data_IF_235017764560
#
_entry.id   IF_235017764560
#
_cell.length_a   1.000
_cell.length_b   1.000
_cell.length_c   1.000
_cell.angle_alpha   90.00
_cell.angle_beta   90.00
_cell.angle_gamma   90.00
#
_symmetry.space_group_name_H-M   'P 1'
#
loop_
_entity.id
_entity.type
_entity.pdbx_description
1 polymer ?
#
# COMPACT_ATOMS: atom_id res chain seq x y z
N UNK A 1 15.66 -27.86 29.39
CA UNK A 1 14.33 -26.58 28.13
C UNK A 1 13.86 -25.47 29.09
N UNK A 2 13.74 -25.46 30.38
CA UNK A 2 12.80 -24.73 30.78
C UNK A 2 13.29 -23.19 32.05
N UNK A 3 14.90 -23.92 32.48
CA UNK A 3 15.96 -23.15 32.43
C UNK A 3 16.44 -22.05 31.08
N UNK A 4 16.16 -22.62 30.00
CA UNK A 4 16.39 -21.93 28.29
C UNK A 4 15.41 -20.68 28.16
N UNK A 5 13.90 -21.33 28.24
CA UNK A 5 13.02 -20.33 28.31
C UNK A 5 12.99 -19.32 29.19
N UNK A 6 13.47 -19.55 30.44
CA UNK A 6 13.55 -18.58 31.64
C UNK A 6 14.63 -17.44 31.37
N UNK A 7 15.76 -17.94 30.60
CA UNK A 7 16.81 -16.95 30.12
C UNK A 7 16.25 -16.40 29.21
N UNK A 8 15.62 -16.95 27.95
CA UNK A 8 15.08 -16.16 27.04
C UNK A 8 14.32 -14.63 27.41
N UNK A 9 13.22 -15.48 28.70
CA UNK A 9 12.01 -14.53 28.84
C UNK A 9 12.63 -13.09 29.57
N UNK A 10 13.69 -13.44 30.29
CA UNK A 10 14.72 -12.23 30.76
C UNK A 10 15.59 -11.63 29.90
N UNK A 11 16.49 -12.39 28.85
CA UNK A 11 17.29 -11.33 28.24
C UNK A 11 16.31 -10.68 27.50
N UNK A 12 15.33 -11.21 26.38
CA UNK A 12 14.38 -10.19 25.88
C UNK A 12 13.14 -9.80 26.31
N UNK A 13 12.87 -9.84 27.91
CA UNK A 13 11.89 -9.08 28.61
C UNK A 13 10.57 -9.20 27.91
N UNK A 14 10.20 -10.62 27.81
CA UNK A 14 9.33 -11.24 27.20
C UNK A 14 7.56 -10.97 28.13
N UNK A 15 7.79 -11.03 29.42
CA UNK A 15 6.97 -10.81 30.39
C UNK A 15 7.48 -11.20 31.65
N UNK A 16 6.89 -10.42 32.48
CA UNK A 16 7.10 -10.00 34.18
C UNK A 16 6.39 -11.14 34.99
N UNK A 17 6.63 -11.79 36.47
CA UNK A 17 6.04 -12.27 37.17
C UNK A 17 4.57 -11.14 37.87
N UNK A 18 3.45 -12.08 37.65
CA UNK A 18 2.47 -11.31 37.65
C UNK A 18 1.42 -11.04 36.79
N UNK A 19 2.16 -11.39 35.12
CA UNK A 19 1.56 -11.19 33.96
C UNK A 19 0.66 -12.46 33.97
N UNK A 20 -0.86 -11.88 33.11
CA UNK A 20 -1.65 -13.16 32.81
C UNK A 20 -1.26 -13.18 30.82
N UNK A 21 -0.94 -14.40 30.65
CA UNK A 21 -0.67 -14.61 29.16
C UNK A 21 -1.78 -16.26 28.93
N UNK A 22 -2.21 -15.47 27.35
CA UNK A 22 -3.15 -16.07 26.68
C UNK A 22 -1.57 -16.88 26.05
N UNK A 23 -2.19 -18.43 25.73
CA UNK A 23 -0.78 -19.47 25.44
C UNK A 23 -1.92 -20.08 24.41
N UNK A 24 -1.50 -19.77 22.77
CA UNK A 24 -2.13 -20.30 21.74
C UNK A 24 -1.13 -22.36 21.81
N UNK A 25 -2.60 -22.94 21.64
CA UNK A 25 -2.36 -24.60 22.16
C UNK A 25 -3.06 -25.02 20.55
N UNK A 26 -2.07 -25.63 19.85
CA UNK A 26 -2.92 -26.36 18.53
C UNK A 26 -2.64 -27.51 18.52
N UNK A 27 -2.24 -28.41 19.90
CA UNK A 27 -2.27 -30.04 20.41
C UNK A 27 -0.74 -30.44 19.76
N UNK A 28 0.10 -29.43 18.85
CA UNK A 28 1.31 -30.28 18.42
C UNK A 28 2.55 -29.65 19.40
N UNK A 29 3.60 -30.31 19.65
CA UNK A 29 4.68 -30.84 20.22
C UNK A 29 5.55 -29.50 20.93
N UNK A 30 5.41 -28.21 19.47
CA UNK A 30 6.06 -27.10 20.20
C UNK A 30 5.15 -26.08 20.98
N UNK A 31 3.76 -26.38 20.76
CA UNK A 31 2.45 -25.96 21.72
C UNK A 31 2.50 -26.55 22.60
N UNK A 32 2.00 -28.00 23.01
CA UNK A 32 2.37 -28.55 24.38
C UNK A 32 3.63 -28.35 25.22
N UNK A 33 4.91 -28.35 24.70
CA UNK A 33 5.44 -27.63 25.63
C UNK A 33 5.55 -26.46 25.81
N UNK A 34 5.21 -25.53 25.57
CA UNK A 34 5.05 -24.29 25.64
C UNK A 34 4.22 -24.19 26.86
N UNK A 35 2.76 -24.71 26.78
CA UNK A 35 2.40 -24.33 27.92
C UNK A 35 2.72 -25.45 29.10
N UNK A 36 3.48 -26.58 28.95
CA UNK A 36 3.57 -27.01 30.01
C UNK A 36 4.54 -26.22 30.53
N UNK A 37 5.24 -26.19 30.08
CA UNK A 37 6.68 -25.03 30.68
C UNK A 37 6.31 -23.91 30.96
N UNK A 38 5.28 -22.87 30.50
CA UNK A 38 4.90 -21.87 31.64
C UNK A 38 3.44 -22.14 32.47
N UNK A 39 3.04 -23.33 32.87
CA UNK A 39 2.79 -24.35 33.18
C UNK A 39 3.20 -24.35 34.54
N UNK A 40 4.45 -24.63 34.02
CA UNK A 40 5.69 -24.92 35.85
C UNK A 40 5.99 -23.90 36.13
N UNK A 41 6.17 -22.79 35.25
CA UNK A 41 7.06 -22.07 36.19
C UNK A 41 5.55 -20.64 36.41
N UNK A 42 4.14 -20.93 36.48
CA UNK A 42 3.25 -20.36 36.49
C UNK A 42 3.45 -19.55 38.10
N UNK A 43 3.31 -20.93 39.10
CA UNK A 43 3.19 -20.96 40.34
C UNK A 43 4.61 -19.93 41.17
N UNK A 44 5.81 -20.09 40.85
CA UNK A 44 6.98 -19.51 40.84
C UNK A 44 7.22 -17.90 40.68
N UNK A 45 6.23 -18.00 39.29
CA UNK A 45 6.24 -16.45 38.76
C UNK A 45 5.14 -15.83 39.22
N UNK A 46 3.83 -16.31 39.59
CA UNK A 46 2.49 -16.03 39.52
C UNK A 46 2.11 -15.20 38.37
N UNK A 47 2.37 -16.29 37.35
CA UNK A 47 1.31 -16.06 36.49
C UNK A 47 -0.09 -16.71 36.47
N UNK A 48 -1.00 -15.67 35.34
CA UNK A 48 -2.45 -16.22 35.23
C UNK A 48 -2.29 -16.88 33.85
N UNK A 49 -2.34 -18.27 33.45
CA UNK A 49 -2.62 -18.87 32.15
C UNK A 49 -3.89 -18.73 31.81
N UNK A 50 -4.13 -18.88 30.29
CA UNK A 50 -5.44 -18.90 29.61
C UNK A 50 -5.17 -19.70 28.46
N UNK A 51 -5.51 -20.78 28.28
CA UNK A 51 -4.67 -21.63 27.02
C UNK A 51 -5.88 -21.40 25.85
N UNK A 52 -5.57 -21.13 24.39
CA UNK A 52 -5.96 -20.90 23.42
C UNK A 52 -6.14 -21.72 22.27
N UNK A 53 -7.53 -22.44 21.90
CA UNK A 53 -7.37 -23.14 20.76
C UNK A 53 -8.52 -22.97 19.61
N UNK A 54 -7.84 -22.95 18.62
CA UNK A 54 -8.70 -22.15 17.35
C UNK A 54 -8.87 -23.85 16.65
N UNK A 55 -10.22 -24.40 16.75
CA UNK A 55 -10.32 -25.43 15.47
C UNK A 55 -11.29 -25.03 14.59
N UNK A 56 -10.65 -25.04 13.28
CA UNK A 56 -11.00 -24.42 11.97
C UNK A 56 -11.96 -25.52 11.45
N UNK A 57 -12.36 -26.54 11.66
CA UNK A 57 -13.00 -27.64 11.03
C UNK A 57 -12.39 -28.06 9.44
N UNK A 58 -10.80 -27.92 8.97
CA UNK A 58 -10.56 -27.88 7.59
C UNK A 58 -10.30 -29.45 7.55
N UNK A 59 -10.15 -30.22 9.05
CA UNK A 59 -9.71 -31.62 8.75
C UNK A 59 -11.12 -32.50 9.40
N UNK A 60 -11.83 -32.33 9.79
CA UNK A 60 -13.09 -32.72 10.09
C UNK A 60 -12.72 -33.41 11.30
N UNK A 61 -12.46 -34.61 11.62
CA UNK A 61 -12.62 -35.51 12.74
C UNK A 61 -10.87 -35.24 12.75
N UNK A 62 -10.40 -35.25 12.33
CA UNK A 62 -8.85 -34.82 12.91
C UNK A 62 -9.03 -33.40 14.04
N UNK A 63 -9.78 -32.47 13.11
CA UNK A 63 -9.53 -30.96 13.97
C UNK A 63 -10.08 -31.08 15.68
N UNK A 64 -11.55 -32.21 15.37
CA UNK A 64 -12.34 -32.61 16.68
C UNK A 64 -11.67 -33.06 17.56
N UNK A 65 -10.72 -34.01 16.82
CA UNK A 65 -9.46 -34.94 17.94
C UNK A 65 -8.64 -34.08 18.53
N UNK A 66 -7.88 -32.95 17.69
CA UNK A 66 -7.18 -31.98 18.39
C UNK A 66 -7.62 -31.51 19.62
N UNK A 67 -8.76 -30.83 19.44
CA UNK A 67 -9.86 -29.95 19.95
C UNK A 67 -10.14 -30.62 21.68
N UNK A 68 -10.49 -32.19 21.19
CA UNK A 68 -10.50 -32.76 22.67
C UNK A 68 -8.98 -33.17 22.84
N UNK A 69 -8.33 -33.36 22.32
CA UNK A 69 -6.87 -33.66 23.22
C UNK A 69 -6.43 -32.47 23.96
N UNK A 70 -6.55 -31.30 23.32
CA UNK A 70 -6.61 -30.17 24.03
C UNK A 70 -6.84 -29.56 25.33
N UNK A 71 -8.52 -30.08 24.96
CA UNK A 71 -9.77 -30.11 26.35
C UNK A 71 -9.19 -30.66 27.22
N UNK A 72 -8.82 -31.99 27.41
CA UNK A 72 -8.29 -33.48 28.28
C UNK A 72 -6.82 -32.43 28.62
N UNK A 73 -5.98 -32.29 28.37
CA UNK A 73 -4.63 -31.85 28.46
C UNK A 73 -4.57 -30.50 29.83
N UNK A 74 -5.89 -29.84 29.20
CA UNK A 74 -5.92 -28.39 29.68
C UNK A 74 -6.69 -28.62 31.13
N UNK A 75 -7.72 -30.01 31.08
CA UNK A 75 -8.75 -29.90 32.27
C UNK A 75 -7.95 -30.87 33.09
N UNK A 76 -6.76 -31.51 33.10
CA UNK A 76 -6.40 -32.38 33.74
C UNK A 76 -5.17 -31.71 34.62
N UNK A 77 -5.01 -30.38 34.24
CA UNK A 77 -3.66 -29.12 34.46
C UNK A 77 -4.66 -28.14 35.21
N UNK A 78 -5.58 -28.49 35.22
CA UNK A 78 -6.78 -27.18 35.66
C UNK A 78 -6.65 -25.64 35.08
N UNK A 79 -6.42 -25.91 33.80
CA UNK A 79 -5.87 -24.87 33.08
C UNK A 79 -7.50 -24.56 32.89
N UNK A 80 -7.72 -23.10 32.71
CA UNK A 80 -8.37 -22.45 31.95
C UNK A 80 -8.29 -22.27 29.95
N UNK A 81 -9.25 -22.85 29.36
CA UNK A 81 -9.37 -23.06 27.78
C UNK A 81 -10.56 -22.34 27.36
N UNK A 82 -9.86 -21.68 26.56
CA UNK A 82 -11.14 -21.07 25.61
C UNK A 82 -10.86 -21.66 24.05
N UNK A 83 -11.83 -22.29 23.43
CA UNK A 83 -11.90 -22.92 22.26
C UNK A 83 -12.80 -21.81 21.22
N UNK A 84 -11.95 -21.53 20.03
CA UNK A 84 -12.82 -20.87 19.09
C UNK A 84 -13.14 -21.16 17.75
N UNK A 85 -13.96 -21.17 17.23
CA UNK A 85 -14.44 -22.31 16.25
C UNK A 85 -15.16 -21.56 14.95
N UNK A 86 -13.95 -20.70 14.22
CA UNK A 86 -14.64 -19.43 13.53
C UNK A 86 -14.87 -20.17 11.96
N UNK A 87 -15.82 -19.68 11.64
CA UNK A 87 -16.58 -19.95 10.28
C UNK A 87 -15.26 -18.86 9.34
N UNK A 88 -14.55 -19.94 8.19
CA UNK A 88 -13.90 -18.96 7.34
C UNK A 88 -15.07 -19.12 6.19
N UNK A 89 -14.88 -17.49 6.14
CA UNK A 89 -15.43 -16.67 4.93
C UNK A 89 -14.27 -16.41 3.72
N UNK A 90 -14.23 -16.90 2.56
CA UNK A 90 -13.37 -15.57 1.92
C UNK A 90 -13.43 -14.80 1.36
N UNK A 91 -12.54 -14.17 2.59
CA UNK A 91 -12.15 -12.93 1.76
C UNK A 91 -11.20 -12.45 1.05
N UNK A 92 -11.30 -11.50 0.03
CA UNK A 92 -10.43 -11.37 -1.73
C UNK A 92 -9.54 -11.15 -1.45
N UNK A 93 -8.55 -10.35 -0.08
CA UNK A 93 -7.43 -10.64 0.22
C UNK A 93 -6.72 -11.45 0.84
N UNK A 94 -7.00 -12.88 0.63
CA UNK A 94 -6.33 -14.07 0.89
C UNK A 94 -6.16 -14.93 0.22
N UNK A 95 -4.44 -15.27 -0.08
CA UNK A 95 -4.23 -16.07 -1.43
C UNK A 95 -4.71 -17.40 -1.04
N UNK A 96 -5.10 -17.92 -0.12
CA UNK A 96 -4.97 -19.33 0.46
C UNK A 96 -5.60 -19.27 2.01
N UNK A 97 -6.32 -20.91 1.91
CA UNK A 97 -7.10 -20.95 3.06
C UNK A 97 -6.21 -20.89 4.51
N UNK A 98 -4.50 -21.35 4.23
CA UNK A 98 -4.18 -21.52 5.57
C UNK A 98 -4.09 -20.09 5.90
N UNK A 99 -3.33 -18.92 5.36
CA UNK A 99 -3.41 -17.64 5.28
C UNK A 99 -4.47 -16.84 5.69
N UNK A 100 -5.67 -17.12 5.35
CA UNK A 100 -6.83 -16.70 6.24
C UNK A 100 -7.31 -17.16 7.29
N UNK A 101 -6.93 -18.75 7.66
CA UNK A 101 -6.84 -19.27 9.45
C UNK A 101 -5.78 -18.29 9.94
N UNK A 102 -4.83 -18.23 9.34
CA UNK A 102 -3.73 -17.38 9.89
C UNK A 102 -4.35 -16.03 10.84
N UNK A 103 -5.01 -15.18 9.79
CA UNK A 103 -5.06 -13.87 9.93
C UNK A 103 -6.73 -14.19 10.99
N UNK A 104 -7.37 -14.70 11.05
CA UNK A 104 -8.32 -15.44 11.91
C UNK A 104 -8.24 -15.56 13.36
N UNK A 105 -6.99 -16.28 13.35
CA UNK A 105 -6.26 -16.91 14.34
C UNK A 105 -5.85 -15.85 15.58
N UNK A 106 -5.44 -15.07 14.83
CA UNK A 106 -4.19 -13.48 15.29
C UNK A 106 -5.81 -12.55 15.80
N UNK A 107 -6.26 -12.67 14.64
CA UNK A 107 -7.05 -11.66 14.98
C UNK A 107 -8.20 -11.62 16.46
N UNK A 108 -8.74 -13.46 16.48
CA UNK A 108 -9.46 -13.37 17.57
C UNK A 108 -8.21 -13.74 18.78
N UNK A 109 -7.30 -13.90 18.66
CA UNK A 109 -6.07 -13.82 20.11
C UNK A 109 -6.19 -12.57 20.61
N UNK A 110 -5.99 -11.21 19.60
CA UNK A 110 -6.18 -10.21 19.88
C UNK A 110 -7.03 -9.87 20.87
N UNK A 111 -8.33 -9.74 20.15
CA UNK A 111 -9.69 -9.18 20.47
C UNK A 111 -9.85 -10.44 21.89
N UNK A 112 -9.79 -11.69 22.27
CA UNK A 112 -9.47 -12.06 23.66
C UNK A 112 -8.64 -11.45 24.42
N UNK A 113 -7.79 -11.23 24.29
CA UNK A 113 -6.11 -10.72 24.97
C UNK A 113 -6.88 -9.32 25.43
N UNK A 114 -7.87 -8.25 24.41
CA UNK A 114 -8.06 -7.42 25.77
C UNK A 114 -9.64 -7.55 26.51
N UNK A 115 -10.40 -8.50 25.77
CA UNK A 115 -11.43 -9.10 26.70
C UNK A 115 -11.13 -9.31 28.12
N UNK A 116 -9.66 -10.27 27.84
CA UNK A 116 -9.66 -10.57 29.33
C UNK A 116 -8.56 -10.34 30.15
N UNK A 117 -8.11 -9.17 29.76
CA UNK A 117 -7.00 -8.37 29.85
C UNK A 117 -5.39 -8.70 30.10
N UNK A 118 -5.08 -9.66 29.15
CA UNK A 118 -3.83 -10.42 29.04
C UNK A 118 -2.64 -9.22 28.52
N UNK A 119 -1.89 -9.61 29.47
CA UNK A 119 -0.72 -9.16 28.88
C UNK A 119 -0.06 -9.04 27.67
N UNK A 120 0.49 -10.58 27.32
CA UNK A 120 0.62 -11.07 26.32
C UNK A 120 0.09 -12.56 25.63
N UNK A 121 0.02 -12.44 24.02
CA UNK A 121 -0.18 -13.93 23.75
C UNK A 121 1.30 -14.79 23.46
N UNK A 122 1.64 -15.92 23.97
CA UNK A 122 2.37 -16.81 24.08
C UNK A 122 2.32 -17.93 22.87
N UNK A 123 3.23 -18.07 21.70
CA UNK A 123 3.03 -18.65 20.25
C UNK A 123 4.80 -19.60 20.37
N UNK A 124 3.93 -21.07 20.25
CA UNK A 124 5.12 -21.78 20.38
C UNK A 124 6.09 -21.92 19.16
N UNK A 125 6.45 -20.86 18.83
CA UNK A 125 7.63 -20.71 17.48
C UNK A 125 8.64 -21.18 18.49
N UNK A 126 10.20 -21.97 17.29
CA UNK A 126 10.99 -22.44 17.76
C UNK A 126 12.22 -21.88 16.88
N UNK A 127 13.45 -22.37 17.06
CA UNK A 127 14.65 -21.83 16.43
C UNK A 127 14.57 -22.68 14.60
N UNK A 128 13.76 -23.74 14.70
CA UNK A 128 13.73 -24.61 13.36
C UNK A 128 12.92 -23.59 12.42
N UNK A 129 11.45 -23.02 13.40
CA UNK A 129 10.75 -21.96 12.51
C UNK A 129 11.55 -20.83 11.84
N UNK A 130 12.46 -20.51 12.93
CA UNK A 130 13.54 -19.61 12.43
C UNK A 130 14.39 -19.36 11.53
N UNK A 131 14.85 -20.90 11.26
CA UNK A 131 15.79 -21.08 10.44
C UNK A 131 14.93 -21.29 8.85
N UNK A 132 13.33 -22.07 8.86
CA UNK A 132 12.97 -21.71 7.83
C UNK A 132 12.60 -20.06 7.22
N UNK A 133 12.21 -19.26 8.31
CA UNK A 133 11.86 -18.54 7.74
C UNK A 133 12.76 -17.40 7.26
N UNK A 134 14.38 -17.55 8.07
CA UNK A 134 15.26 -17.16 6.99
C UNK A 134 15.28 -17.64 5.70
N UNK A 135 15.67 -18.64 5.42
CA UNK A 135 16.02 -19.44 4.15
C UNK A 135 15.02 -19.01 3.64
N UNK A 136 13.46 -18.97 3.61
CA UNK A 136 12.51 -18.40 2.54
C UNK A 136 12.74 -17.03 2.40
N UNK A 137 12.82 -16.35 3.41
CA UNK A 137 13.42 -14.79 3.12
C UNK A 137 14.65 -14.97 2.10
N UNK A 138 15.60 -15.28 2.64
CA UNK A 138 16.72 -15.21 1.34
C UNK A 138 16.62 -15.98 -0.19
N UNK A 139 15.84 -16.87 0.05
CA UNK A 139 15.22 -18.10 -1.55
C UNK A 139 14.93 -16.49 -2.28
N UNK A 140 13.89 -15.41 -1.44
CA UNK A 140 12.78 -13.87 -2.28
C UNK A 140 13.93 -12.92 -2.40
N UNK A 141 15.09 -13.27 -1.70
CA UNK A 141 15.96 -12.01 -2.13
C UNK A 141 15.45 -11.16 -1.00
N UNK A 142 15.16 -10.99 0.06
CA UNK A 142 14.91 -10.35 1.57
C UNK A 142 15.92 -9.57 1.92
N UNK A 143 15.93 -8.24 1.78
CA UNK A 143 16.76 -7.38 2.45
C UNK A 143 16.81 -7.41 4.16
N UNK A 144 17.65 -7.10 4.59
CA UNK A 144 18.17 -6.86 6.24
C UNK A 144 16.93 -7.49 7.06
N UNK A 145 16.22 -6.34 6.51
CA UNK A 145 14.55 -6.66 7.53
C UNK A 145 13.56 -8.08 7.54
N UNK A 146 13.83 -8.48 6.10
CA UNK A 146 13.20 -10.01 6.50
C UNK A 146 14.23 -11.19 6.82
N UNK A 147 15.83 -10.99 6.71
CA UNK A 147 16.78 -11.64 7.16
C UNK A 147 17.00 -11.77 8.65
N UNK A 148 16.52 -10.33 9.39
CA UNK A 148 16.18 -10.58 10.76
C UNK A 148 15.23 -11.55 11.52
N UNK A 149 14.35 -11.74 10.55
CA UNK A 149 13.38 -13.30 10.96
C UNK A 149 12.40 -12.93 11.49
N UNK A 150 11.84 -13.36 12.49
CA UNK A 150 10.56 -13.27 13.09
C UNK A 150 11.24 -13.05 14.76
N UNK A 151 10.47 -11.56 15.70
CA UNK A 151 10.97 -11.07 16.48
C UNK A 151 10.13 -12.14 17.69
N UNK A 152 11.27 -11.91 18.74
CA UNK A 152 10.88 -12.96 19.79
C UNK A 152 9.21 -12.29 20.43
N UNK A 153 9.32 -11.11 20.27
CA UNK A 153 8.43 -9.69 20.89
C UNK A 153 7.56 -8.80 19.39
N UNK A 154 6.14 -9.02 19.85
CA UNK A 154 5.44 -8.10 18.57
C UNK A 154 5.05 -6.66 19.54
N UNK A 155 4.61 -5.91 18.75
CA UNK A 155 3.92 -4.70 19.27
C UNK A 155 2.01 -4.93 19.52
N UNK A 156 1.64 -5.69 18.59
CA UNK A 156 0.40 -6.32 19.22
C UNK A 156 0.46 -8.12 20.34
N UNK A 157 1.03 -7.41 20.59
CA UNK A 157 1.60 -8.78 22.55
C UNK A 157 1.67 -9.65 21.90
N UNK A 158 2.14 -10.24 21.18
CA UNK A 158 2.70 -11.42 20.83
C UNK A 158 4.11 -11.92 20.82
N UNK A 159 4.01 -12.91 21.63
CA UNK A 159 5.67 -12.98 22.57
C UNK A 159 5.86 -15.22 22.08
N UNK A 160 7.21 -15.20 22.03
CA UNK A 160 7.61 -16.08 21.65
C UNK A 160 8.77 -17.07 21.85
N UNK A 161 8.13 -17.45 23.52
CA UNK A 161 9.21 -18.31 24.48
C UNK A 161 10.27 -18.66 23.91
N UNK A 162 9.95 -19.99 23.25
CA UNK A 162 10.56 -21.29 22.84
C UNK A 162 11.12 -20.73 21.51
N UNK A 163 11.38 -19.12 20.85
CA UNK A 163 12.04 -19.34 19.73
C UNK A 163 13.52 -19.53 19.33
N UNK A 164 14.41 -19.50 20.63
CA UNK A 164 15.66 -19.80 20.86
C UNK A 164 15.89 -21.10 21.00
N UNK A 165 14.80 -22.34 21.47
CA UNK A 165 14.84 -23.39 21.41
C UNK A 165 15.08 -24.35 20.26
N UNK A 166 15.39 -24.89 20.03
CA UNK A 166 15.45 -26.42 18.84
C UNK A 166 14.18 -26.93 19.18
N UNK A 167 13.86 -27.91 18.12
CA UNK A 167 12.57 -28.93 18.38
C UNK A 167 13.59 -30.50 18.45
N UNK A 168 14.55 -30.17 18.27
CA UNK A 168 15.05 -31.26 19.75
C UNK A 168 15.47 -31.44 20.75
N UNK A 169 15.30 -29.91 21.36
CA UNK A 169 15.44 -29.62 23.04
C UNK A 169 13.61 -29.93 23.48
N UNK A 170 12.90 -29.48 22.54
CA UNK A 170 11.44 -29.60 22.61
C UNK A 170 11.09 -30.95 22.55
N UNK A 171 11.36 -32.01 21.78
CA UNK A 171 11.42 -33.43 21.64
C UNK A 171 12.08 -34.04 22.65
N UNK A 172 12.94 -33.88 23.38
CA UNK A 172 13.95 -34.17 24.77
C UNK A 172 12.87 -34.28 25.94
N UNK A 173 12.36 -32.70 25.92
CA UNK A 173 11.50 -32.32 26.93
C UNK A 173 10.35 -32.77 27.12
N UNK A 174 9.50 -33.47 25.91
CA UNK A 174 8.24 -33.74 26.01
C UNK A 174 8.42 -35.31 26.24
N UNK A 175 9.38 -35.94 25.95
CA UNK A 175 10.03 -37.07 26.17
C UNK A 175 10.29 -37.59 27.83
N UNK A 176 11.13 -36.50 28.24
CA UNK A 176 11.11 -36.51 29.34
C UNK A 176 10.11 -36.56 30.77
N UNK A 177 9.09 -35.63 30.51
CA UNK A 177 7.76 -35.25 30.87
C UNK A 177 6.86 -36.42 30.63
N UNK A 178 7.32 -37.34 29.88
CA UNK A 178 5.69 -38.37 29.44
C UNK A 178 4.53 -37.71 29.03
N UNK A 179 5.41 -36.28 28.33
CA UNK A 179 3.80 -36.02 27.66
C UNK A 179 3.35 -36.06 26.22
N UNK A 180 2.44 -36.78 26.00
CA UNK A 180 1.80 -37.08 24.63
C UNK A 180 1.00 -35.78 23.68
N UNK A 181 1.58 -35.36 22.43
CA UNK A 181 1.18 -34.64 21.32
C UNK A 181 0.44 -34.98 20.68
N UNK A 182 -0.19 -34.37 19.80
CA UNK A 182 -0.91 -35.04 18.27
C UNK A 182 0.14 -34.11 17.58
N UNK A 183 0.42 -35.65 16.42
CA UNK A 183 0.71 -35.47 14.92
C UNK A 183 -0.13 -34.32 13.79
N UNK A 184 0.01 -33.43 12.87
CA UNK A 184 -0.70 -32.47 12.13
C UNK A 184 -0.51 -33.28 10.71
N UNK A 185 -1.19 -34.31 10.13
CA UNK A 185 -1.69 -34.09 9.09
C UNK A 185 -1.53 -33.41 7.98
N UNK A 186 -1.64 -32.15 7.93
CA UNK A 186 -1.43 -31.13 6.91
C UNK A 186 -0.20 -31.00 6.88
N UNK A 187 0.80 -31.39 7.24
CA UNK A 187 2.36 -30.73 7.58
C UNK A 187 2.58 -31.54 6.44
N UNK A 188 2.11 -33.17 5.95
CA UNK A 188 2.66 -33.52 4.81
C UNK A 188 2.42 -33.21 3.83
N UNK A 189 1.93 -32.20 3.45
CA UNK A 189 1.58 -31.40 2.19
C UNK A 189 2.65 -31.08 1.97
N UNK A 190 3.74 -31.17 0.55
CA UNK A 190 4.75 -30.66 0.50
C UNK A 190 4.08 -29.44 -0.83
N UNK A 191 3.15 -29.12 -0.76
CA UNK A 191 2.64 -27.90 -2.05
C UNK A 191 2.80 -26.44 -1.25
N UNK A 192 3.88 -26.15 -0.15
CA UNK A 192 3.85 -25.05 0.47
C UNK A 192 5.57 -25.04 0.24
N UNK A 193 5.69 -23.67 -0.05
CA UNK A 193 7.34 -23.35 0.17
C UNK A 193 7.95 -23.60 1.56
N UNK A 194 7.46 -23.26 2.66
CA UNK A 194 8.17 -23.75 4.19
C UNK A 194 8.02 -25.25 4.17
N UNK A 195 6.98 -25.65 3.26
CA UNK A 195 7.01 -27.38 3.93
C UNK A 195 8.12 -27.95 2.94
N UNK A 196 8.64 -27.66 2.07
CA UNK A 196 9.69 -27.97 1.34
C UNK A 196 11.28 -27.57 1.74
N UNK A 197 10.66 -26.02 2.23
CA UNK A 197 12.43 -26.28 3.02
C UNK A 197 12.35 -26.80 4.39
N UNK A 198 11.80 -26.87 5.29
CA UNK A 198 11.56 -28.15 6.22
C UNK A 198 12.08 -29.48 6.10
N UNK A 199 11.39 -29.71 4.37
CA UNK A 199 11.36 -31.27 4.34
C UNK A 199 11.94 -31.77 3.46
N UNK A 200 13.09 -30.82 2.43
CA UNK A 200 13.84 -31.16 1.42
C UNK A 200 15.30 -30.16 1.80
N UNK A 201 15.28 -28.66 2.11
CA UNK A 201 16.29 -28.23 2.37
C UNK A 201 16.78 -28.29 3.82
N UNK A 202 16.20 -28.10 4.89
CA UNK A 202 16.77 -28.05 6.32
C UNK A 202 17.71 -29.17 6.65
N UNK A 203 16.73 -30.51 6.40
CA UNK A 203 17.69 -31.71 6.06
C UNK A 203 19.26 -31.80 5.87
N UNK A 204 19.11 -31.12 4.52
CA UNK A 204 19.95 -31.13 3.95
C UNK A 204 21.54 -30.42 4.40
N UNK A 205 20.93 -29.08 4.83
CA UNK A 205 21.85 -28.46 5.75
C UNK A 205 22.27 -28.78 6.95
N UNK A 206 21.52 -29.69 7.75
CA UNK A 206 21.33 -29.87 8.88
C UNK A 206 22.88 -31.49 8.91
N UNK A 207 22.52 -32.15 8.11
CA UNK A 207 23.46 -33.24 7.48
C UNK A 207 24.94 -32.27 7.55
N UNK A 208 25.39 -31.70 6.83
CA UNK A 208 26.47 -30.89 6.04
C UNK A 208 26.75 -29.87 7.35
N UNK A 209 25.95 -29.72 7.98
CA UNK A 209 26.50 -28.60 9.78
C UNK A 209 25.19 -29.15 10.39
N UNK A 210 25.51 -30.00 11.27
CA UNK A 210 24.59 -30.11 12.65
C UNK A 210 23.62 -28.93 13.03
N UNK A 211 24.83 -28.06 13.77
CA UNK A 211 24.27 -26.94 14.53
C UNK A 211 23.90 -26.03 13.68
N UNK A 212 23.58 -26.07 12.07
CA UNK A 212 23.38 -25.21 11.54
C UNK A 212 21.41 -24.29 11.77
N UNK A 213 20.57 -24.88 12.61
CA UNK A 213 19.54 -24.34 12.98
C UNK A 213 20.24 -23.48 13.81
N UNK A 214 20.83 -23.84 15.17
CA UNK A 214 21.53 -22.53 16.05
C UNK A 214 21.89 -21.68 15.31
N UNK A 215 23.04 -21.67 14.10
CA UNK A 215 23.66 -20.99 13.47
C UNK A 215 23.02 -19.61 12.96
N UNK A 216 21.80 -20.13 12.22
CA UNK A 216 20.88 -19.78 11.63
C UNK A 216 20.08 -18.69 12.54
N UNK A 217 19.41 -19.33 13.49
CA UNK A 217 18.63 -18.49 14.58
C UNK A 217 19.71 -16.84 15.01
N UNK A 218 20.95 -17.36 15.46
CA UNK A 218 22.07 -16.69 15.93
C UNK A 218 22.26 -15.50 14.89
N UNK A 219 22.26 -16.03 13.79
CA UNK A 219 22.67 -15.15 12.71
C UNK A 219 20.96 -14.13 12.35
N UNK A 220 20.21 -14.53 12.32
CA UNK A 220 18.80 -13.76 12.41
C UNK A 220 19.02 -12.99 13.75
N UNK A 221 19.46 -13.03 14.81
CA UNK A 221 19.48 -12.29 15.97
C UNK A 221 20.49 -11.16 16.09
N UNK A 222 21.22 -11.12 15.42
CA UNK A 222 23.15 -10.46 15.28
C UNK A 222 22.20 -9.47 14.36
N UNK A 223 21.35 -9.90 12.45
CA UNK A 223 20.87 -9.19 12.09
C UNK A 223 19.70 -8.06 12.65
N UNK A 224 18.79 -9.00 13.54
CA UNK A 224 17.74 -7.92 14.18
C UNK A 224 18.42 -6.81 15.05
N UNK A 225 19.53 -6.67 15.48
CA UNK A 225 19.81 -5.86 16.55
C UNK A 225 20.34 -4.63 15.51
N UNK A 226 20.86 -5.01 14.35
CA UNK A 226 21.44 -3.96 13.25
C UNK A 226 20.23 -3.71 12.55
N UNK A 227 19.48 -4.54 12.11
CA UNK A 227 17.94 -3.49 11.77
C UNK A 227 17.50 -2.84 12.55
N UNK A 228 17.03 -3.00 13.79
CA UNK A 228 16.80 -1.91 14.61
C UNK A 228 17.85 -0.51 15.17
N UNK A 229 19.06 -0.66 14.80
CA UNK A 229 19.65 0.58 14.95
C UNK A 229 19.08 1.29 13.86
N UNK A 230 19.54 0.10 12.97
CA UNK A 230 19.22 1.10 11.38
C UNK A 230 17.85 1.65 11.28
N UNK A 231 17.07 0.90 11.94
CA UNK A 231 15.68 1.39 11.95
C UNK A 231 15.24 3.01 13.04
N UNK A 232 15.85 2.92 13.77
CA UNK A 232 16.43 3.90 14.92
C UNK A 232 16.47 5.31 14.24
N UNK A 233 17.99 4.79 13.56
CA UNK A 233 18.68 5.95 12.51
C UNK A 233 17.31 6.42 11.38
N UNK A 234 17.07 5.89 11.13
CA UNK A 234 15.94 6.11 9.84
C UNK A 234 14.73 6.91 10.24
N UNK A 235 14.18 6.55 11.67
CA UNK A 235 13.36 7.08 12.21
C UNK A 235 13.62 8.63 12.56
N UNK A 236 14.69 9.06 12.96
CA UNK A 236 15.38 10.30 13.50
C UNK A 236 15.37 11.00 12.01
N UNK A 237 15.55 10.74 11.35
CA UNK A 237 16.23 10.96 9.77
C UNK A 237 14.57 11.37 9.58
N UNK A 238 13.51 10.45 9.16
CA UNK A 238 12.30 11.05 9.47
C UNK A 238 11.31 12.34 9.76
N UNK A 239 12.14 12.33 11.45
CA UNK A 239 11.83 13.10 12.12
C UNK A 239 12.66 15.02 11.69
N UNK A 240 13.76 14.63 11.24
CA UNK A 240 14.37 16.03 11.10
C UNK A 240 14.64 16.27 9.54
N UNK A 241 14.93 15.11 8.81
CA UNK A 241 14.88 15.71 7.17
C UNK A 241 13.20 15.74 6.61
N UNK A 242 11.92 15.20 7.13
CA UNK A 242 10.93 14.68 6.15
C UNK A 242 10.02 15.84 6.66
N UNK A 243 9.33 17.29 5.95
CA UNK A 243 8.25 18.07 6.51
C UNK A 243 7.35 17.16 6.01
N UNK A 244 6.47 17.72 7.02
CA UNK A 244 4.41 16.66 6.53
C UNK A 244 4.16 18.37 5.85
N UNK A 245 3.22 18.44 5.14
CA UNK A 245 2.24 19.34 5.10
C UNK A 245 0.98 18.68 5.32
N UNK A 246 -0.42 19.73 5.44
CA UNK A 246 -1.54 19.42 6.18
C UNK A 246 -2.50 18.54 5.14
N UNK A 247 -2.03 18.27 3.53
CA UNK A 247 -2.06 17.70 2.56
C UNK A 247 -1.76 16.18 2.24
N UNK A 248 -1.04 15.94 3.21
CA UNK A 248 -0.04 14.87 3.22
C UNK A 248 1.06 14.50 2.46
N UNK A 249 1.71 15.43 2.10
CA UNK A 249 2.77 15.64 1.43
C UNK A 249 4.00 15.36 1.56
N UNK A 250 4.97 14.89 1.77
CA UNK A 250 6.46 14.66 2.78
C UNK A 250 7.53 15.05 1.33
N UNK A 251 8.08 16.12 2.23
CA UNK A 251 9.57 16.92 1.14
C UNK A 251 10.31 16.46 2.41
N UNK A 252 11.03 16.44 1.08
CA UNK A 252 12.88 16.08 1.68
C UNK A 252 14.11 16.77 0.99
N UNK A 253 14.82 17.54 2.49
CA UNK A 253 15.84 18.29 1.41
C UNK A 253 16.79 17.63 0.34
N UNK A 254 16.80 17.70 -0.60
CA UNK A 254 17.75 17.12 -1.91
C UNK A 254 18.91 16.76 -0.96
N UNK A 255 19.83 17.93 -0.50
CA UNK A 255 21.31 17.64 -0.76
C UNK A 255 21.50 16.94 0.77
N UNK A 256 20.59 17.04 1.34
CA UNK A 256 21.25 16.86 2.73
C UNK A 256 20.60 14.96 2.39
N UNK A 257 19.36 14.75 1.96
CA UNK A 257 18.95 13.61 1.34
C UNK A 257 20.44 12.33 0.67
N UNK A 258 20.67 13.24 -0.22
CA UNK A 258 21.98 12.90 -1.14
C UNK A 258 23.94 12.40 0.08
N UNK A 259 23.69 13.51 0.98
CA UNK A 259 25.03 13.26 2.33
C UNK A 259 25.07 12.14 3.23
N UNK A 260 23.06 11.40 2.36
CA UNK A 260 23.01 10.28 3.48
C UNK A 260 23.56 8.79 2.93
N UNK A 261 24.67 7.95 3.78
CA UNK A 261 24.82 6.37 3.00
C UNK A 261 23.52 5.77 2.51
N UNK A 262 24.11 5.10 1.49
CA UNK A 262 23.08 4.74 0.91
C UNK A 262 22.07 3.87 1.63
N UNK A 263 22.49 3.26 2.15
CA UNK A 263 21.59 2.48 3.01
C UNK A 263 20.27 2.83 4.11
N UNK A 264 20.68 4.34 4.19
CA UNK A 264 19.91 5.33 4.82
C UNK A 264 19.00 6.00 3.75
N UNK A 265 19.50 6.07 2.83
CA UNK A 265 18.77 6.62 1.56
C UNK A 265 17.76 5.53 0.70
N UNK A 266 18.28 4.21 1.02
CA UNK A 266 16.98 3.17 0.68
C UNK A 266 15.81 3.20 1.36
N UNK A 267 16.64 3.06 3.09
CA UNK A 267 15.53 2.79 4.34
C UNK A 267 14.73 4.11 4.19
N UNK A 268 14.88 5.58 4.09
CA UNK A 268 14.21 6.37 4.01
C UNK A 268 13.54 6.46 2.64
N UNK A 269 13.65 6.53 1.42
CA UNK A 269 12.79 6.16 0.86
C UNK A 269 11.68 4.79 0.82
N UNK A 270 11.78 4.00 1.66
CA UNK A 270 10.75 2.58 1.72
C UNK A 270 9.72 3.26 2.83
N UNK A 271 10.41 4.12 4.09
CA UNK A 271 9.79 4.55 5.13
C UNK A 271 8.67 5.38 4.59
N UNK A 272 9.22 6.65 3.58
CA UNK A 272 8.22 7.20 3.19
C UNK A 272 7.58 6.75 2.19
N UNK A 273 7.61 5.50 0.93
CA UNK A 273 6.49 5.01 0.59
C UNK A 273 5.52 4.76 1.19
N UNK A 274 5.69 3.67 2.59
CA UNK A 274 5.14 2.69 3.49
C UNK A 274 3.82 4.12 3.95
N UNK A 275 3.95 5.25 4.10
CA UNK A 275 2.69 6.30 4.31
C UNK A 275 1.99 6.42 3.43
N UNK A 276 2.34 5.44 1.87
CA UNK A 276 0.86 6.00 0.86
C UNK A 276 0.53 4.87 0.20
N UNK A 277 0.88 3.83 1.32
CA UNK A 277 0.35 2.45 0.86
C UNK A 277 -0.16 2.43 1.94
N UNK A 278 -1.17 1.78 1.59
CA UNK A 278 -2.85 1.08 2.53
C UNK A 278 -2.95 -0.13 3.21
N UNK A 279 -2.14 -0.60 2.37
CA UNK A 279 -2.08 -2.18 2.69
C UNK A 279 -0.09 -2.46 3.19
N UNK A 280 0.74 -1.44 3.60
CA UNK A 280 1.91 -1.27 4.26
C UNK A 280 3.05 -2.14 3.59
N UNK A 281 2.36 -2.41 2.19
CA UNK A 281 3.54 -3.29 1.51
C UNK A 281 5.05 -3.04 0.96
N UNK A 282 6.22 -3.37 1.46
CA UNK A 282 7.45 -2.86 1.14
C UNK A 282 7.46 -2.76 -0.43
N UNK A 283 7.81 -1.35 -0.49
CA UNK A 283 8.53 -0.91 -2.11
C UNK A 283 9.23 -1.81 -2.87
N UNK A 284 9.17 -2.77 -4.15
CA UNK A 284 10.58 -3.48 -4.40
C UNK A 284 11.98 -2.68 -4.21
N UNK A 285 12.54 -3.13 -4.68
CA UNK A 285 14.17 -2.84 -4.30
C UNK A 285 14.47 -1.88 -6.34
N UNK A 286 14.00 -2.26 -7.09
CA UNK A 286 13.64 -1.72 -8.00
C UNK A 286 13.00 -0.05 -8.21
N UNK A 287 11.96 -0.32 -7.37
CA UNK A 287 11.39 1.09 -7.11
C UNK A 287 12.14 2.23 -6.31
N UNK A 288 12.78 1.44 -5.42
CA UNK A 288 13.68 2.46 -4.31
C UNK A 288 14.68 2.58 -5.22
N UNK A 289 15.17 2.44 -6.22
CA UNK A 289 16.21 2.65 -6.72
C UNK A 289 16.13 3.50 -7.88
N UNK A 290 14.68 3.23 -8.76
CA UNK A 290 14.52 3.97 -9.64
C UNK A 290 14.18 5.76 -8.49
N UNK A 291 13.84 5.73 -7.91
CA UNK A 291 13.96 7.23 -7.10
C UNK A 291 14.91 7.73 -6.71
N UNK A 292 16.04 6.95 -5.76
CA UNK A 292 16.94 7.47 -5.82
C UNK A 292 18.23 7.59 -7.22
N UNK A 293 17.90 6.66 -8.65
CA UNK A 293 18.63 7.52 -9.42
C UNK A 293 17.60 8.90 -9.82
N UNK A 294 16.22 9.07 -9.92
CA UNK A 294 15.52 10.44 -9.95
C UNK A 294 16.53 11.50 -9.02
N UNK A 295 16.45 11.00 -7.85
CA UNK A 295 17.40 12.22 -6.70
C UNK A 295 18.69 12.23 -6.89
N UNK A 296 19.21 11.62 -7.59
CA UNK A 296 20.78 11.53 -8.60
C UNK A 296 21.09 12.38 -9.20
N UNK A 297 20.48 11.90 -10.29
CA UNK A 297 20.68 12.62 -11.71
C UNK A 297 19.45 13.66 -12.23
N UNK A 298 18.30 13.40 -11.32
CA UNK A 298 17.05 14.58 -12.40
C UNK A 298 17.57 15.61 -12.17
N UNK A 299 16.83 16.59 -12.87
CA UNK A 299 16.45 18.13 -13.05
C UNK A 299 15.64 18.65 -12.49
N UNK A 300 15.45 19.76 -12.06
CA UNK A 300 13.88 20.17 -11.50
C UNK A 300 13.05 20.34 -12.40
N UNK A 301 11.94 19.54 -12.25
CA UNK A 301 10.69 19.34 -12.76
C UNK A 301 10.65 17.84 -13.00
N UNK A 302 11.71 17.41 -12.44
CA UNK A 302 10.93 15.71 -13.10
C UNK A 302 10.35 15.26 -12.08
N UNK A 303 9.66 13.83 -12.74
CA UNK A 303 8.41 13.16 -12.02
C UNK A 303 8.77 12.08 -12.30
N UNK A 304 8.37 10.92 -11.19
CA UNK A 304 8.14 9.30 -11.08
C UNK A 304 6.38 9.32 -11.06
N UNK A 305 5.71 8.31 -11.54
CA UNK A 305 4.36 8.45 -11.03
C UNK A 305 4.42 6.88 -10.54
N UNK A 306 4.24 6.75 -9.47
CA UNK A 306 4.09 4.86 -9.04
C UNK A 306 2.83 4.92 -8.59
N UNK A 307 2.46 3.43 -8.39
CA UNK A 307 1.30 3.12 -8.06
C UNK A 307 0.44 3.87 -6.38
N UNK A 308 1.34 4.15 -5.91
CA UNK A 308 1.01 4.72 -4.20
C UNK A 308 1.56 5.95 -4.01
N UNK A 309 2.55 6.52 -4.98
CA UNK A 309 2.98 7.87 -4.37
C UNK A 309 3.45 8.54 -6.00
N UNK A 310 3.23 9.69 -6.23
CA UNK A 310 3.59 10.06 -7.22
C UNK A 310 5.20 11.40 -6.23
N UNK A 311 5.72 10.88 -7.03
CA UNK A 311 7.35 12.13 -6.95
C UNK A 311 8.21 13.05 -7.75
N UNK A 312 8.10 14.18 -7.08
CA UNK A 312 8.22 15.47 -8.06
C UNK A 312 9.74 15.64 -7.49
N UNK A 313 10.98 16.04 -8.19
CA UNK A 313 11.90 16.85 -7.82
C UNK A 313 11.72 18.19 -8.37
N UNK A 314 11.74 19.18 -7.03
CA UNK A 314 11.63 20.51 -7.84
C UNK A 314 13.02 21.47 -6.97
N UNK A 315 13.56 22.61 -7.05
CA UNK A 315 14.19 23.67 -6.58
C UNK A 315 14.97 22.95 -4.90
N UNK A 316 16.06 21.91 -5.27
CA UNK A 316 16.21 21.29 -3.64
C UNK A 316 15.73 20.63 -3.21
N UNK A 317 14.36 20.37 -3.20
CA UNK A 317 13.85 19.51 -2.48
C UNK A 317 12.97 18.24 -3.11
N UNK A 318 12.98 17.59 -2.60
CA UNK A 318 12.03 16.45 -3.17
C UNK A 318 10.85 16.54 -2.51
N UNK A 319 9.40 16.19 -3.01
CA UNK A 319 8.21 16.14 -2.92
C UNK A 319 7.30 14.15 -3.37
N UNK A 320 7.03 14.12 -2.29
CA UNK A 320 5.84 12.77 -1.91
C UNK A 320 4.87 13.10 -2.02
N UNK A 321 3.72 12.65 -3.01
CA UNK A 321 2.54 13.18 -2.42
C UNK A 321 1.62 11.73 -2.95
N UNK A 322 0.49 11.63 -2.62
CA UNK A 322 -0.33 10.42 -2.82
C UNK A 322 -0.40 9.80 -4.04
N UNK A 323 0.11 8.82 -4.52
CA UNK A 323 -0.45 8.23 -6.33
C UNK A 323 -2.03 9.10 -5.56
N UNK A 324 -2.29 9.70 -7.10
CA UNK A 324 -3.88 9.84 -7.97
C UNK A 324 -4.53 8.19 -7.37
N UNK A 325 -5.04 8.73 -6.42
CA UNK A 325 -6.33 7.50 -6.65
C UNK A 325 -6.79 6.85 -7.49
N UNK A 326 -6.48 5.70 -7.93
CA UNK A 326 -6.71 5.47 -9.37
C UNK A 326 -8.50 5.21 -8.82
N UNK A 327 -9.26 6.38 -8.94
CA UNK A 327 -10.65 6.18 -9.26
C UNK A 327 -10.57 4.72 -10.10
N UNK A 328 -11.60 3.59 -9.77
CA UNK A 328 -11.58 2.38 -10.58
C UNK A 328 -12.62 2.94 -11.52
N UNK A 329 -11.49 2.70 -12.30
CA UNK A 329 -11.70 3.08 -14.06
C UNK A 329 -10.83 4.10 -14.85
N UNK A 330 -9.59 4.30 -14.70
CA UNK A 330 -8.79 4.91 -15.99
C UNK A 330 -7.38 4.17 -15.48
N UNK A 331 -6.76 3.46 -16.99
CA UNK A 331 -5.85 3.22 -16.86
C UNK A 331 -5.31 4.14 -17.80
N UNK A 332 -4.92 5.43 -17.95
CA UNK A 332 -4.16 6.08 -19.13
C UNK A 332 -2.79 5.89 -19.53
N UNK A 333 -2.82 5.03 -20.56
CA UNK A 333 -1.65 5.88 -21.01
C UNK A 333 -1.93 7.03 -21.16
N UNK A 334 -0.52 8.24 -21.99
CA UNK A 334 -0.97 9.46 -22.32
C UNK A 334 -1.51 9.15 -23.86
N UNK A 335 -2.74 8.87 -24.12
CA UNK A 335 -3.51 9.17 -25.17
C UNK A 335 -5.02 8.14 -25.09
N UNK A 336 -5.43 7.69 -23.84
CA UNK A 336 -6.87 7.11 -23.50
C UNK A 336 -7.00 7.67 -21.75
N UNK A 337 -7.82 8.46 -21.91
CA UNK A 337 -8.57 9.36 -20.43
C UNK A 337 -10.29 8.52 -21.08
N UNK A 338 -11.19 8.04 -20.05
CA UNK A 338 -12.22 8.45 -20.45
C UNK A 338 -13.05 9.71 -21.19
N UNK A 339 -12.83 9.71 -22.26
CA UNK A 339 -13.57 11.08 -23.27
C UNK A 339 -14.54 11.77 -22.20
N UNK A 340 -14.35 12.38 -21.50
CA UNK A 340 -14.81 13.34 -20.92
C UNK A 340 -15.55 14.28 -22.08
N UNK A 341 -17.01 14.03 -22.53
CA UNK A 341 -17.47 14.42 -24.26
C UNK A 341 -18.61 15.04 -23.69
N UNK A 342 -19.16 16.17 -23.24
CA UNK A 342 -20.08 16.98 -23.02
C UNK A 342 -21.36 17.48 -24.18
N UNK A 343 -22.10 17.03 -24.77
CA UNK A 343 -22.94 17.27 -25.90
C UNK A 343 -23.61 18.49 -25.49
N UNK A 344 -23.69 19.43 -26.24
CA UNK A 344 -24.11 20.56 -26.08
C UNK A 344 -25.44 20.56 -26.86
N UNK A 345 -26.42 20.79 -26.61
CA UNK A 345 -28.06 21.95 -27.22
C UNK A 345 -27.94 23.59 -26.99
N UNK A 346 -28.19 23.81 -28.15
CA UNK A 346 -27.97 25.24 -28.23
C UNK A 346 -29.60 25.61 -28.32
N UNK A 347 -29.97 26.46 -27.57
CA UNK A 347 -29.13 27.30 -26.69
C UNK A 347 -28.91 25.97 -24.91
N UNK A 348 -27.68 26.98 -24.46
CA UNK A 348 -27.57 25.78 -23.38
C UNK A 348 -25.80 26.35 -22.25
N UNK A 349 -26.23 26.08 -20.85
CA UNK A 349 -25.45 26.22 -20.02
C UNK A 349 -24.55 25.08 -19.37
N UNK A 350 -23.06 25.06 -19.90
CA UNK A 350 -22.36 23.78 -19.11
C UNK A 350 -21.45 23.96 -18.45
N UNK A 351 -21.66 23.32 -17.11
CA UNK A 351 -20.53 23.58 -16.01
C UNK A 351 -19.03 22.68 -16.80
N UNK A 352 -18.01 23.14 -16.80
CA UNK A 352 -16.56 22.24 -16.69
C UNK A 352 -15.78 22.48 -15.91
N UNK A 353 -16.02 21.21 -14.68
CA UNK A 353 -15.58 21.24 -13.19
C UNK A 353 -14.36 21.13 -13.44
N UNK A 354 -13.33 20.59 -14.15
CA UNK A 354 -11.91 20.58 -14.30
C UNK A 354 -11.06 22.20 -14.12
N UNK A 355 -11.98 23.14 -14.27
CA UNK A 355 -11.92 24.58 -14.79
C UNK A 355 -12.33 25.52 -13.65
N UNK A 356 -13.86 24.86 -13.07
CA UNK A 356 -14.74 25.84 -12.63
C UNK A 356 -15.01 27.15 -13.17
N UNK A 357 -15.23 26.60 -14.66
CA UNK A 357 -15.73 27.49 -15.61
C UNK A 357 -17.33 27.19 -16.07
N UNK A 358 -18.22 27.99 -16.14
CA UNK A 358 -19.83 27.91 -16.85
C UNK A 358 -19.12 28.78 -18.06
N UNK A 359 -19.79 27.49 -19.27
CA UNK A 359 -19.82 28.01 -20.92
C UNK A 359 -21.07 27.57 -21.13
N UNK A 360 -21.66 29.30 -21.74
CA UNK A 360 -23.01 29.46 -22.23
C UNK A 360 -22.85 29.39 -23.41
N UNK A 361 -23.91 29.23 -24.19
CA UNK A 361 -23.98 28.79 -25.60
C UNK A 361 -25.09 29.22 -26.21
N UNK A 362 -25.31 30.39 -27.24
CA UNK A 362 -26.55 30.95 -27.41
C UNK A 362 -26.39 31.72 -29.01
N UNK A 363 -27.36 30.58 -30.45
CA UNK A 363 -27.62 31.23 -31.24
C UNK A 363 -28.42 32.42 -31.73
N UNK A 364 -28.17 33.45 -32.23
CA UNK A 364 -28.75 34.61 -32.38
C UNK A 364 -28.13 35.37 -33.63
N UNK A 365 -29.08 36.44 -34.24
CA UNK A 365 -28.78 36.93 -35.94
C UNK A 365 -27.61 37.99 -35.26
N UNK A 366 -26.93 38.19 -36.39
CA UNK A 366 -26.05 39.24 -36.38
C UNK A 366 -26.24 40.33 -35.95
N UNK A 367 -27.27 41.10 -36.28
CA UNK A 367 -28.10 42.47 -35.72
C UNK A 367 -28.21 42.26 -34.10
N UNK A 368 -28.99 40.83 -33.88
CA UNK A 368 -28.83 40.72 -32.16
C UNK A 368 -27.58 41.03 -31.89
N UNK A 369 -26.71 40.42 -31.71
CA UNK A 369 -25.28 39.96 -31.36
C UNK A 369 -24.46 41.34 -31.39
N UNK A 370 -24.84 42.30 -32.58
CA UNK A 370 -23.87 44.06 -32.22
C UNK A 370 -24.81 44.89 -31.66
N UNK A 371 -26.43 44.20 -31.75
CA UNK A 371 -27.17 45.24 -31.20
C UNK A 371 -26.95 45.26 -29.25
N UNK A 372 -26.46 44.08 -29.10
CA UNK A 372 -26.48 43.79 -27.63
C UNK A 372 -24.73 44.15 -27.02
N UNK A 373 -23.94 45.01 -27.74
CA UNK A 373 -22.70 45.41 -27.40
C UNK A 373 -21.62 44.39 -26.72
N UNK A 374 -21.69 42.80 -27.62
CA UNK A 374 -21.02 42.20 -27.40
C UNK A 374 -19.73 42.00 -28.14
N UNK A 375 -18.89 42.58 -27.56
CA UNK A 375 -17.72 42.81 -28.40
C UNK A 375 -16.69 41.25 -28.26
N UNK A 376 -16.10 40.75 -29.44
CA UNK A 376 -15.60 39.74 -29.12
C UNK A 376 -14.44 39.77 -28.09
N UNK A 377 -14.38 39.19 -27.40
CA UNK A 377 -13.30 38.42 -25.82
C UNK A 377 -12.62 37.31 -25.99
N UNK A 378 -10.96 37.69 -25.10
CA UNK A 378 -10.77 35.96 -24.13
C UNK A 378 -11.89 35.00 -23.80
N UNK A 379 -13.04 35.96 -23.58
CA UNK A 379 -14.70 35.06 -22.33
C UNK A 379 -15.82 35.08 -23.02
N UNK A 380 -15.60 35.90 -24.74
CA UNK A 380 -16.81 35.82 -25.62
C UNK A 380 -16.41 35.88 -26.55
N UNK A 381 -16.69 35.00 -27.62
CA UNK A 381 -16.50 34.70 -29.19
C UNK A 381 -17.73 34.19 -30.27
N UNK A 382 -17.51 34.76 -31.25
CA UNK A 382 -18.70 34.28 -31.90
C UNK A 382 -18.50 33.86 -32.79
N UNK A 383 -19.02 32.74 -33.41
CA UNK A 383 -18.58 31.63 -34.86
C UNK A 383 -20.07 31.78 -35.86
N UNK A 384 -19.55 32.07 -37.04
CA UNK A 384 -20.53 31.61 -38.03
C UNK A 384 -20.90 30.33 -37.74
N UNK A 385 -22.58 30.56 -37.55
CA UNK A 385 -23.43 28.91 -37.15
C UNK A 385 -23.38 28.63 -38.56
N UNK A 386 -23.58 29.28 -39.76
CA UNK A 386 -23.41 28.34 -41.11
C UNK A 386 -22.49 27.84 -41.63
N UNK A 387 -21.11 27.82 -41.03
CA UNK A 387 -19.76 26.88 -40.88
C UNK A 387 -19.59 26.04 -40.59
N UNK A 388 -20.31 25.41 -39.29
CA UNK A 388 -20.20 23.59 -38.90
C UNK A 388 -21.37 23.35 -38.80
N UNK A 389 -21.58 22.17 -38.25
CA UNK A 389 -22.76 21.21 -38.02
C UNK A 389 -22.83 21.05 -36.97
N UNK A 390 -24.08 20.22 -36.11
CA UNK A 390 -24.46 19.65 -34.86
C UNK A 390 -23.94 18.70 -34.80
N UNK A 391 -23.68 17.56 -33.96
CA UNK A 391 -23.28 18.14 -32.85
C UNK A 391 -22.22 18.94 -32.58
N UNK A 392 -22.22 19.58 -31.28
CA UNK A 392 -21.35 20.34 -30.56
C UNK A 392 -21.38 19.59 -29.23
N UNK A 393 -19.98 19.75 -29.03
CA UNK A 393 -19.66 18.60 -28.18
C UNK A 393 -18.16 19.61 -27.29
N UNK A 394 -18.11 19.78 -26.35
CA UNK A 394 -16.92 20.35 -24.87
C UNK A 394 -15.88 19.07 -24.51
N UNK A 395 -15.11 18.80 -24.57
CA UNK A 395 -13.84 17.96 -24.56
C UNK A 395 -12.92 18.49 -24.45
N UNK A 396 -11.74 17.59 -23.24
CA UNK A 396 -10.20 17.88 -23.36
C UNK A 396 -9.47 17.56 -24.95
N UNK A 397 -8.37 17.89 -25.27
CA UNK A 397 -7.54 18.21 -26.27
C UNK A 397 -6.98 16.22 -26.33
N UNK A 398 -7.12 15.92 -27.18
CA UNK A 398 -6.31 14.62 -27.82
C UNK A 398 -5.10 14.39 -28.65
N UNK A 399 -4.34 13.39 -28.53
CA UNK A 399 -3.09 13.83 -29.29
C UNK A 399 -3.35 13.60 -30.69
N UNK A 400 -2.93 14.57 -31.63
CA UNK A 400 -3.17 14.32 -32.73
C UNK A 400 -4.13 16.05 -33.15
N UNK A 401 -4.88 16.44 -32.83
CA UNK A 401 -5.72 17.17 -32.54
C UNK A 401 -5.06 18.80 -33.01
N UNK A 402 -5.49 19.50 -34.52
CA UNK A 402 -5.11 20.43 -35.09
C UNK A 402 -6.19 21.27 -35.02
N UNK A 403 -5.80 22.90 -35.61
CA UNK A 403 -7.00 23.67 -35.46
C UNK A 403 -6.34 25.01 -36.22
N UNK A 404 -6.70 25.49 -36.46
CA UNK A 404 -6.16 27.33 -37.44
C UNK A 404 -6.48 28.21 -36.39
N UNK A 405 -5.49 28.81 -35.94
CA UNK A 405 -5.26 30.10 -34.98
C UNK A 405 -5.74 31.39 -35.23
N UNK A 406 -6.80 31.92 -35.20
CA UNK A 406 -7.13 32.99 -36.01
C UNK A 406 -6.19 33.96 -35.77
N UNK A 407 -5.78 34.37 -37.18
CA UNK A 407 -4.50 35.40 -36.97
C UNK A 407 -3.37 34.70 -37.74
N UNK A 408 -3.04 33.63 -37.79
CA UNK A 408 -2.61 33.12 -38.17
C UNK A 408 -2.49 32.43 -39.72
N UNK A 409 -3.37 33.43 -40.34
CA UNK A 409 -3.11 33.39 -42.04
C UNK A 409 -3.25 32.03 -42.74
N UNK A 410 -4.34 31.44 -41.90
CA UNK A 410 -5.32 29.82 -42.56
C UNK A 410 -4.24 29.01 -42.30
N UNK A 411 -2.80 29.16 -41.32
CA UNK A 411 -2.26 27.77 -41.48
C UNK A 411 -2.59 27.01 -39.96
N UNK A 412 -2.34 25.87 -40.46
CA UNK A 412 -2.54 24.79 -39.31
C UNK A 412 -1.68 24.74 -38.17
N UNK A 413 -1.71 24.30 -37.44
CA UNK A 413 -1.10 24.13 -35.69
C UNK A 413 -1.56 22.86 -34.98
N UNK A 414 -0.62 21.94 -34.68
CA UNK A 414 -0.72 21.05 -33.54
C UNK A 414 -1.11 21.98 -32.34
N UNK A 415 -2.70 21.15 -31.53
CA UNK A 415 -2.94 21.64 -30.46
C UNK A 415 -1.40 21.98 -29.65
N UNK A 416 -0.68 20.74 -29.50
CA UNK A 416 0.37 20.36 -28.73
C UNK A 416 1.39 21.56 -28.87
N UNK A 417 1.80 22.45 -29.86
CA UNK A 417 2.50 22.77 -30.32
C UNK A 417 2.08 24.46 -29.70
N UNK A 418 0.53 24.57 -29.95
CA UNK A 418 0.18 25.90 -29.44
C UNK A 418 0.16 26.15 -28.23
N UNK A 419 -0.07 24.83 -27.21
CA UNK A 419 0.14 24.87 -25.72
C UNK A 419 1.25 25.60 -25.25
N UNK A 420 2.27 24.68 -26.06
CA UNK A 420 4.23 25.04 -25.55
C UNK A 420 4.62 26.70 -26.04
N UNK A 421 4.17 27.44 -27.38
CA UNK A 421 4.17 28.67 -27.20
C UNK A 421 3.18 29.27 -26.63
N UNK A 422 2.26 28.86 -25.75
CA UNK A 422 1.37 30.03 -24.97
C UNK A 422 2.19 29.61 -23.26
N UNK A 423 3.22 28.78 -23.56
CA UNK A 423 4.14 28.46 -21.90
C UNK A 423 2.68 27.38 -21.21
N UNK A 424 1.69 26.72 -21.98
CA UNK A 424 1.20 26.11 -21.17
C UNK A 424 1.22 25.09 -20.40
N UNK A 425 1.46 24.99 -18.85
CA UNK A 425 2.09 23.86 -18.23
C UNK A 425 1.36 22.74 -18.21
N UNK A 426 2.17 21.43 -18.58
CA UNK A 426 1.46 20.65 -19.26
C UNK A 426 0.04 19.65 -18.11
N UNK A 427 0.44 20.59 -17.03
CA UNK A 427 -0.65 19.18 -16.06
C UNK A 427 -2.04 20.17 -16.47
N UNK A 428 -2.18 21.66 -17.00
CA UNK A 428 -3.47 22.43 -16.83
C UNK A 428 -3.57 22.04 -18.32
N UNK A 429 -2.86 21.67 -19.49
CA UNK A 429 -3.55 20.99 -20.35
C UNK A 429 -4.37 20.10 -20.80
N UNK A 430 -4.73 19.01 -19.70
CA UNK A 430 -5.64 18.18 -19.76
C UNK A 430 -7.00 18.69 -19.20
N UNK A 431 -6.98 20.13 -18.12
CA UNK A 431 -8.00 20.49 -17.83
C UNK A 431 -8.85 21.00 -18.78
N UNK A 432 -7.90 21.71 -20.09
CA UNK A 432 -8.40 23.09 -20.51
C UNK A 432 -10.08 22.26 -21.49
N UNK A 433 -11.13 23.02 -21.42
CA UNK A 433 -11.90 22.39 -22.15
C UNK A 433 -11.44 23.17 -23.98
N UNK A 434 -11.91 22.08 -24.86
CA UNK A 434 -12.38 22.70 -26.31
C UNK A 434 -13.78 22.80 -26.67
N UNK A 435 -14.22 23.45 -27.36
CA UNK A 435 -15.43 23.34 -27.91
C UNK A 435 -15.05 23.13 -29.76
N UNK A 436 -15.93 21.87 -29.70
CA UNK A 436 -15.56 20.84 -30.90
C UNK A 436 -16.57 20.52 -31.68
N UNK A 437 -16.83 21.41 -33.10
CA UNK A 437 -17.87 20.33 -34.52
C UNK A 437 -17.47 19.40 -34.68
N UNK A 438 -18.01 18.83 -35.90
CA UNK A 438 -17.74 18.05 -36.59
C UNK A 438 -16.42 17.71 -37.28
N UNK A 439 -16.79 19.26 -38.46
CA UNK A 439 -15.32 20.30 -38.64
C UNK A 439 -14.50 20.51 -37.90
N UNK A 440 -14.24 20.57 -37.32
CA UNK A 440 -12.83 20.48 -36.45
C UNK A 440 -13.55 21.17 -34.92
N UNK A 441 -12.02 21.86 -33.99
CA UNK A 441 -12.05 22.78 -33.23
C UNK A 441 -12.40 24.07 -33.59
N UNK A 442 -13.43 24.24 -32.86
CA UNK A 442 -13.81 25.53 -32.88
C UNK A 442 -13.16 26.97 -31.96
N UNK A 443 -13.01 26.20 -30.86
CA UNK A 443 -12.45 27.11 -29.54
C UNK A 443 -11.57 26.54 -28.80
N UNK A 444 -10.48 26.88 -28.38
CA UNK A 444 -9.85 26.52 -27.36
C UNK A 444 -10.02 27.67 -25.97
N UNK A 445 -10.98 27.03 -25.18
CA UNK A 445 -12.08 27.76 -24.57
C UNK A 445 -11.11 29.03 -23.77
N UNK A 446 -11.20 30.10 -23.64
CA UNK A 446 -10.46 30.79 -23.17
C UNK A 446 -9.01 31.66 -23.41
N UNK A 447 -8.82 31.11 -24.40
CA UNK A 447 -7.42 31.34 -25.10
C UNK A 447 -7.80 31.72 -26.87
N UNK A 448 -8.05 30.77 -27.90
CA UNK A 448 -7.66 31.55 -29.34
C UNK A 448 -8.93 30.79 -29.71
N UNK A 449 -9.58 31.09 -31.09
CA UNK A 449 -11.21 30.47 -31.97
C UNK A 449 -10.13 30.15 -32.85
N UNK A 450 -10.85 29.36 -33.94
CA UNK A 450 -10.27 29.07 -35.04
C UNK A 450 -10.89 29.64 -36.17
N UNK A 451 -9.84 30.37 -36.89
CA UNK A 451 -10.04 31.21 -38.15
C UNK A 451 -10.94 30.46 -39.27
N UNK A 452 -11.05 29.44 -39.45
CA UNK A 452 -12.62 28.71 -40.62
C UNK A 452 -13.81 29.48 -39.89
N UNK A 453 -14.39 29.44 -38.64
CA UNK A 453 -15.59 29.38 -37.81
C UNK A 453 -15.61 31.02 -37.31
N UNK A 454 -14.66 32.27 -37.73
CA UNK A 454 -14.90 33.21 -37.56
C UNK A 454 -16.19 33.98 -38.01
N UNK A 455 -17.11 34.94 -38.00
CA UNK A 455 -17.76 35.90 -38.26
C UNK A 455 -17.49 36.82 -39.45
N UNK A 456 -17.71 36.90 -40.42
CA UNK A 456 -17.78 37.11 -41.71
C UNK A 456 -18.68 38.46 -42.24
N UNK A 457 -18.53 39.23 -43.26
CA UNK A 457 -19.53 40.36 -43.45
C UNK A 457 -20.58 39.45 -43.84
N UNK A 458 -20.47 38.17 -44.98
CA UNK A 458 -22.00 37.65 -45.30
C UNK A 458 -22.19 36.35 -44.15
N UNK A 459 -22.01 36.56 -42.79
CA UNK A 459 -22.57 35.84 -41.33
C UNK A 459 -24.05 36.47 -41.19
N UNK A 460 -24.72 36.07 -41.14
CA UNK A 460 -26.47 36.24 -40.72
C UNK A 460 -26.63 35.21 -39.35
N UNK A 461 -26.23 34.15 -38.90
CA UNK A 461 -26.49 33.79 -37.94
C UNK A 461 -25.25 33.25 -36.99
N UNK A 462 -25.20 33.80 -36.09
CA UNK A 462 -24.17 33.26 -35.16
C UNK A 462 -24.34 32.84 -33.62
N UNK A 463 -23.49 32.03 -33.70
CA UNK A 463 -23.35 31.08 -32.53
C UNK A 463 -22.65 31.87 -31.36
N UNK A 464 -23.00 32.78 -30.16
CA UNK A 464 -22.27 33.18 -29.32
C UNK A 464 -21.73 32.58 -28.22
N UNK A 465 -20.76 32.05 -27.68
CA UNK A 465 -19.92 31.89 -26.91
C UNK A 465 -19.40 32.87 -25.63
N UNK A 466 -20.22 32.63 -24.39
CA UNK A 466 -19.06 33.12 -23.66
C UNK A 466 -19.05 32.21 -22.17
N UNK A 467 -18.02 32.19 -21.09
CA UNK A 467 -17.14 31.80 -20.54
C UNK A 467 -16.89 32.51 -19.28
N UNK A 468 -17.60 32.30 -17.83
CA UNK A 468 -17.65 32.98 -16.52
C UNK A 468 -16.83 32.24 -15.51
N UNK A 469 -16.09 32.59 -14.55
CA UNK A 469 -16.00 31.84 -13.50
C UNK A 469 -17.27 31.49 -12.17
N UNK A 470 -17.80 30.31 -12.45
CA UNK A 470 -18.72 29.95 -11.07
C UNK A 470 -18.11 31.13 -9.74
N UNK A 471 -19.09 32.09 -9.57
CA UNK A 471 -18.66 32.60 -8.16
C UNK A 471 -19.12 31.58 -7.25
N UNK A 472 -17.97 31.69 -6.23
CA UNK A 472 -17.60 30.94 -4.72
C UNK A 472 -19.22 31.91 -3.95
N UNK A 473 -20.02 30.50 -3.87
CA UNK A 473 -20.74 31.14 -2.71
C UNK A 473 -20.45 30.95 -1.60
N UNK A 474 -19.98 32.08 -1.07
CA UNK A 474 -19.57 31.94 0.60
C UNK A 474 -21.21 31.96 1.29
N UNK A 475 -21.06 30.69 1.95
CA UNK A 475 -21.83 30.52 3.27
C UNK A 475 -20.95 30.92 4.22
#
# INVERSE_FOLDING_TARGET
LLAHLVRTVRQQRLFLPGHHLLVAVSGGPDSVALLSLLHQLARSWRLTLTAVHCNYGLRGAESDGDESFVSTFCRERHLPLVIHRPTLVKRRQCSSLQAMARVARYDFMKQLAHEVVADSIAVGHTANDQAETLLMWMLRGAGMTGLAGMPYAREDKIIRPLLAATREEVMAYLDHEGLTYRRDSSNEKSLYHRNRIRKELLPVITRLAPAAVRVLHQQADLLREDEQCLEQMTNNLMRTLVNHDSRGVQRVNRQAFLELPIALQRRLIRTVLRTYDAEGRASSVRVVESIRSVLLKGRSGARLSLKQALVTLDKGSVQFSPGAEKDHGCETHPGQGKRETLALSVPSTVYWARTNQQIHVQLMTRRAAQKAGRAPSQRLVLFDADRFSEPLLIRVWQAGDRFFPHGMKGKSKKLQDFFTDRKVPRHERAKLPLLVAPEGILWVVGMRQDDRFVVRSGTTRCLVVSVSNRASEKE
#
